data_IF_935355293985
#
_entry.id   IF_935355293985
#
_cell.length_a   1.000
_cell.length_b   1.000
_cell.length_c   1.000
_cell.angle_alpha   90.00
_cell.angle_beta   90.00
_cell.angle_gamma   90.00
#
_symmetry.space_group_name_H-M   'P 1'
#
loop_
_entity.id
_entity.type
_entity.pdbx_description
1 polymer ?
#
# COMPACT_ATOMS: atom_id res chain seq x y z
N UNK A 1 -8.30 -1.36 -2.84
CA UNK A 1 -8.07 -2.68 -2.69
C UNK A 1 -7.26 -2.72 -1.62
N UNK A 2 -5.93 -2.32 -1.49
CA UNK A 2 -5.06 -2.98 -0.55
C UNK A 2 -5.57 -3.37 0.98
N UNK A 3 -6.01 -1.99 0.95
CA UNK A 3 -6.80 -1.41 2.78
C UNK A 3 -7.53 -3.08 2.91
N UNK A 4 -8.71 -3.29 1.55
CA UNK A 4 -9.48 -4.67 1.94
C UNK A 4 -8.59 -5.92 2.02
N UNK A 5 -7.45 -5.60 1.46
CA UNK A 5 -6.56 -7.06 1.21
C UNK A 5 -5.76 -7.37 2.61
N UNK A 6 -5.65 -6.13 3.45
CA UNK A 6 -5.04 -6.06 4.91
C UNK A 6 -6.10 -6.50 6.04
N UNK A 7 -7.26 -5.92 5.74
CA UNK A 7 -8.43 -5.57 6.28
C UNK A 7 -9.20 -7.68 6.50
N UNK A 8 -8.97 -8.41 5.51
CA UNK A 8 -9.01 -9.40 5.11
C UNK A 8 -8.23 -10.90 4.61
N UNK A 9 -6.98 -10.53 4.94
CA UNK A 9 -5.78 -11.59 4.11
C UNK A 9 -5.87 -12.26 2.65
N UNK A 10 -6.64 -11.56 2.06
CA UNK A 10 -7.38 -11.92 0.92
C UNK A 10 -7.04 -11.08 -0.35
N UNK A 11 -6.68 -11.70 -1.78
CA UNK A 11 -6.57 -10.53 -3.03
C UNK A 11 -7.83 -9.99 -2.76
N UNK A 12 -7.51 -8.48 -3.77
CA UNK A 12 -8.62 -7.85 -4.34
C UNK A 12 -9.79 -8.20 -4.71
N UNK A 13 -9.51 -9.36 -5.72
CA UNK A 13 -10.30 -9.70 -6.68
C UNK A 13 -11.15 -10.78 -6.47
N UNK A 14 -10.75 -11.14 -5.38
CA UNK A 14 -11.42 -12.48 -4.43
C UNK A 14 -12.00 -11.78 -3.24
N UNK A 15 -11.69 -10.79 -2.27
CA UNK A 15 -12.91 -10.56 -1.69
C UNK A 15 -13.53 -9.03 -2.15
N UNK A 16 -13.53 -8.59 -3.65
CA UNK A 16 -14.46 -8.21 -4.53
C UNK A 16 -14.43 -6.81 -4.13
N UNK A 17 -13.37 -6.47 -3.15
CA UNK A 17 -13.02 -4.79 -2.92
C UNK A 17 -11.68 -3.88 -3.98
N UNK A 18 -11.85 -4.72 -5.67
CA UNK A 18 -10.80 -4.32 -6.42
C UNK A 18 -10.63 -3.00 -7.05
N UNK A 19 -11.08 -2.04 -6.70
CA UNK A 19 -11.46 -0.66 -7.01
C UNK A 19 -11.69 0.40 -5.69
N UNK A 20 -11.43 1.52 -5.60
CA UNK A 20 -11.92 2.82 -4.85
C UNK A 20 -13.52 2.20 -5.23
N UNK A 21 -14.49 3.15 -4.03
CA UNK A 21 -15.64 2.70 -4.32
C UNK A 21 -16.32 1.78 -3.80
N UNK A 22 -15.58 0.57 -3.71
CA UNK A 22 -16.10 -0.46 -3.50
C UNK A 22 -15.93 -1.00 -1.89
N UNK A 23 -17.02 -1.07 -0.86
CA UNK A 23 -16.60 -1.59 0.51
C UNK A 23 -15.99 -2.64 0.69
N UNK A 24 -15.81 -2.53 1.74
CA UNK A 24 -15.21 -4.00 2.77
C UNK A 24 -16.34 -4.89 2.76
N UNK A 25 -16.21 -6.13 1.74
CA UNK A 25 -17.12 -6.96 1.94
C UNK A 25 -17.66 -7.62 3.06
N UNK A 26 -18.62 -7.88 3.11
CA UNK A 26 -19.46 -8.80 4.20
C UNK A 26 -19.40 -10.28 4.64
N UNK A 27 -19.03 -10.54 3.36
CA UNK A 27 -18.82 -11.88 3.20
C UNK A 27 -17.28 -12.53 3.92
N UNK A 28 -16.87 -11.81 4.21
CA UNK A 28 -15.05 -12.35 4.88
C UNK A 28 -15.26 -11.81 6.32
N UNK A 29 -14.93 -12.19 7.13
CA UNK A 29 -14.82 -12.04 8.62
C UNK A 29 -13.44 -10.80 8.53
N UNK A 30 -13.60 -9.54 8.51
CA UNK A 30 -12.51 -9.04 9.05
C UNK A 30 -11.55 -9.44 10.17
N UNK A 31 -10.19 -8.20 10.08
CA UNK A 31 -9.23 -8.62 11.36
C UNK A 31 -9.41 -8.39 12.32
N UNK A 32 -10.61 -7.51 12.31
CA UNK A 32 -10.69 -6.81 13.79
C UNK A 32 -11.70 -7.74 14.55
N UNK A 33 -12.87 -8.64 13.69
CA UNK A 33 -13.41 -9.17 14.44
C UNK A 33 -12.83 -10.47 15.12
N UNK A 34 -11.69 -10.74 14.33
CA UNK A 34 -11.10 -12.10 14.96
C UNK A 34 -10.45 -11.99 16.17
N UNK A 35 -9.93 -10.19 16.51
CA UNK A 35 -9.30 -10.09 17.72
C UNK A 35 -10.32 -9.69 18.69
N UNK A 36 -11.84 -9.78 18.62
CA UNK A 36 -12.71 -9.02 18.99
C UNK A 36 -13.59 -10.23 19.58
N UNK A 37 -12.89 -11.26 18.74
CA UNK A 37 -13.64 -12.33 19.60
C UNK A 37 -12.77 -13.28 20.11
N UNK A 38 -11.72 -13.35 19.94
CA UNK A 38 -10.34 -13.79 21.19
C UNK A 38 -10.45 -12.48 21.94
N UNK A 39 -10.82 -11.50 22.71
CA UNK A 39 -11.65 -11.02 23.49
C UNK A 39 -10.07 -9.75 23.64
N UNK A 40 -9.96 -9.27 22.35
CA UNK A 40 -9.18 -8.08 22.37
C UNK A 40 -10.37 -7.00 22.25
N UNK A 41 -9.86 -5.58 22.79
CA UNK A 41 -10.30 -3.97 22.18
C UNK A 41 -9.87 -4.07 21.23
N UNK A 42 -10.90 -4.13 20.48
CA UNK A 42 -10.23 -3.32 18.80
C UNK A 42 -10.68 -1.33 18.30
N UNK A 43 -9.23 -0.96 18.08
CA UNK A 43 -9.75 0.48 18.15
C UNK A 43 -9.29 0.71 16.49
N UNK A 44 -9.86 2.07 15.98
CA UNK A 44 -8.97 2.24 14.41
C UNK A 44 -9.17 4.15 14.80
N UNK A 45 -7.62 4.66 14.00
CA UNK A 45 -8.14 5.82 14.22
C UNK A 45 -7.44 6.74 13.08
N UNK A 46 -8.37 7.09 11.94
CA UNK A 46 -8.10 7.63 11.23
C UNK A 46 -8.70 7.43 9.36
N UNK A 47 -8.19 7.62 9.13
CA UNK A 47 -8.46 6.94 7.03
C UNK A 47 -9.23 5.54 6.85
N UNK A 48 -10.39 5.20 6.79
CA UNK A 48 -10.62 3.83 6.50
C UNK A 48 -10.87 3.47 5.22
N UNK A 49 -11.59 4.55 3.97
CA UNK A 49 -11.90 3.95 2.67
C UNK A 49 -12.24 2.80 2.50
N UNK A 50 -12.86 2.54 3.22
CA UNK A 50 -13.78 0.87 2.84
C UNK A 50 -15.01 0.86 3.34
N UNK A 51 -15.86 2.26 2.81
CA UNK A 51 -17.42 2.26 3.00
C UNK A 51 -17.72 2.95 2.03
N UNK A 52 -19.28 2.83 1.77
CA UNK A 52 -19.72 3.72 0.99
C UNK A 52 -20.95 4.90 0.67
N UNK A 53 -20.14 5.34 2.24
CA UNK A 53 -21.24 6.13 3.30
C UNK A 53 -20.43 7.74 2.90
N UNK A 54 -19.50 8.16 1.59
CA UNK A 54 -19.49 9.58 1.14
C UNK A 54 -18.01 9.81 1.75
N UNK A 55 -17.32 11.07 2.48
CA UNK A 55 -16.39 11.10 2.74
C UNK A 55 -16.09 10.94 4.60
N UNK A 56 -17.08 11.44 5.36
CA UNK A 56 -16.88 11.54 6.58
C UNK A 56 -17.05 10.48 7.28
N UNK A 57 -18.23 10.42 8.23
CA UNK A 57 -18.75 9.10 8.98
C UNK A 57 -19.13 7.73 8.36
N UNK A 58 -19.06 6.88 9.32
CA UNK A 58 -18.59 5.54 8.51
C UNK A 58 -20.03 4.33 9.76
N UNK A 59 -20.85 4.42 9.22
CA UNK A 59 -22.13 3.51 9.82
C UNK A 59 -20.77 2.47 10.83
N UNK A 60 -21.37 1.99 12.09
CA UNK A 60 -20.83 0.94 12.69
C UNK A 60 -20.89 -0.58 11.80
N UNK A 61 -21.63 -1.05 11.58
CA UNK A 61 -21.52 -1.98 10.60
C UNK A 61 -20.90 -1.85 9.22
N UNK A 62 -20.16 -0.97 8.96
CA UNK A 62 -19.42 -0.73 7.86
C UNK A 62 -17.78 -0.65 8.62
N UNK A 63 -18.02 -0.81 9.89
CA UNK A 63 -16.47 -0.56 10.49
C UNK A 63 -15.50 -1.78 10.93
N UNK A 64 -15.89 -2.67 10.31
CA UNK A 64 -15.43 -3.97 9.91
C UNK A 64 -14.56 -4.82 11.14
N UNK A 65 -15.32 -4.69 12.53
CA UNK A 65 -15.36 -4.94 13.65
C UNK A 65 -15.00 -4.04 14.82
N UNK A 66 -14.45 -2.73 14.32
CA UNK A 66 -13.68 -1.39 15.35
C UNK A 66 -14.46 -1.51 15.79
N UNK A 67 -14.44 -1.50 17.55
CA UNK A 67 -15.25 -1.04 18.31
C UNK A 67 -15.06 0.67 18.93
N UNK A 68 -13.96 0.88 18.96
CA UNK A 68 -13.32 2.26 19.23
C UNK A 68 -12.83 2.72 18.05
N UNK A 69 -13.82 3.78 17.64
CA UNK A 69 -13.94 4.59 16.18
C UNK A 69 -13.59 5.84 16.36
N UNK A 70 -12.44 6.43 15.91
CA UNK A 70 -12.19 8.09 15.02
C UNK A 70 -11.84 7.93 14.50
N UNK A 71 -12.05 8.14 13.29
CA UNK A 71 -12.18 8.21 11.82
C UNK A 71 -12.92 8.65 10.60
N UNK A 72 -12.18 9.23 9.60
CA UNK A 72 -13.38 9.33 8.15
C UNK A 72 -12.84 8.52 7.39
N UNK A 73 -14.22 8.32 6.37
CA UNK A 73 -14.10 7.15 5.29
C UNK A 73 -13.11 7.43 4.13
N UNK A 74 -12.85 9.16 3.92
CA UNK A 74 -11.72 9.37 2.83
C UNK A 74 -11.42 10.48 3.63
N UNK A 75 -10.40 10.29 4.24
CA UNK A 75 -9.61 11.67 5.16
C UNK A 75 -9.14 12.68 4.94
N UNK A 76 -8.37 12.62 2.96
CA UNK A 76 -8.26 13.46 2.44
C UNK A 76 -9.20 14.88 1.90
N UNK A 77 -10.63 14.58 2.21
CA UNK A 77 -11.53 15.04 1.98
C UNK A 77 -12.35 16.00 2.96
N UNK A 78 -12.17 15.50 4.11
CA UNK A 78 -12.60 15.93 5.59
C UNK A 78 -11.34 16.92 6.37
N UNK A 79 -9.61 16.66 6.12
CA UNK A 79 -8.83 17.29 6.63
C UNK A 79 -7.60 17.67 5.85
N UNK A 80 -7.10 18.82 6.08
CA UNK A 80 -6.19 19.46 5.82
C UNK A 80 -4.90 18.96 6.72
N UNK A 81 -3.64 19.48 7.14
CA UNK A 81 -3.02 19.59 7.13
C UNK A 81 -2.59 19.73 8.98
N UNK A 82 -3.62 21.25 9.11
CA UNK A 82 -3.66 21.59 10.47
C UNK A 82 -5.22 21.56 10.65
N UNK A 83 -5.96 20.99 10.21
CA UNK A 83 -7.38 20.90 10.09
C UNK A 83 -7.49 19.22 10.15
N UNK A 84 -7.99 18.87 11.32
CA UNK A 84 -7.79 17.04 11.33
C UNK A 84 -9.54 17.43 11.66
N UNK A 85 -10.57 16.81 10.70
CA UNK A 85 -12.04 16.14 10.98
C UNK A 85 -11.95 14.85 11.29
N UNK A 86 -12.16 14.09 12.10
CA UNK A 86 -12.70 12.39 12.13
C UNK A 86 -13.76 12.67 13.25
N UNK A 87 -14.37 11.36 12.87
CA UNK A 87 -15.57 10.99 13.70
C UNK A 87 -15.67 9.89 14.26
N UNK A 88 -16.36 10.28 15.27
CA UNK A 88 -15.99 9.07 16.40
C UNK A 88 -17.29 8.06 16.71
N UNK A 89 -17.62 7.52 17.87
CA UNK A 89 -18.26 6.27 17.63
C UNK A 89 -19.85 6.60 17.64
N UNK A 90 -20.22 7.90 17.72
CA UNK A 90 -21.69 8.18 17.53
C UNK A 90 -21.82 8.94 16.14
N UNK A 91 -20.81 9.23 15.20
CA UNK A 91 -20.21 9.96 13.95
C UNK A 91 -20.86 11.44 14.21
N UNK A 92 -20.27 11.71 15.57
CA UNK A 92 -20.27 12.88 16.06
C UNK A 92 -18.63 13.25 15.06
N UNK A 93 -18.71 14.69 15.01
CA UNK A 93 -17.35 14.83 14.02
C UNK A 93 -16.72 15.94 15.47
N UNK A 94 -15.55 15.20 15.46
CA UNK A 94 -14.30 16.04 16.61
C UNK A 94 -13.24 16.57 15.63
N UNK A 95 -12.82 17.53 15.81
CA UNK A 95 -11.96 18.14 15.19
C UNK A 95 -10.41 18.40 16.02
N UNK A 96 -9.45 17.99 15.72
CA UNK A 96 -8.35 17.69 16.48
C UNK A 96 -7.34 19.03 16.20
N UNK A 97 -6.74 19.10 17.16
CA UNK A 97 -5.18 20.65 17.01
C UNK A 97 -4.03 19.80 16.07
N UNK A 98 -3.74 20.58 15.74
CA UNK A 98 -2.23 20.58 15.83
C UNK A 98 -2.30 20.01 13.72
N UNK A 99 -0.95 20.04 13.75
CA UNK A 99 -0.79 19.13 12.61
C UNK A 99 -1.31 17.09 12.26
N UNK A 100 -1.59 17.34 11.51
CA UNK A 100 -3.24 16.05 11.27
C UNK A 100 -2.60 14.72 11.72
N UNK A 101 -0.66 14.52 11.30
CA UNK A 101 -0.33 13.18 12.01
C UNK A 101 -0.09 13.03 13.55
N UNK A 102 0.29 14.37 13.69
CA UNK A 102 0.03 14.42 15.36
C UNK A 102 -0.71 14.08 16.26
N UNK A 103 -1.87 15.23 15.33
CA UNK A 103 -3.20 15.11 16.75
C UNK A 103 -3.61 13.32 15.92
N UNK A 104 -3.49 13.06 15.32
CA UNK A 104 -3.55 11.50 15.13
C UNK A 104 -2.90 10.76 16.47
N UNK A 105 -1.72 10.75 16.55
CA UNK A 105 -0.60 10.27 17.41
C UNK A 105 -1.03 10.56 18.63
N UNK A 106 -1.25 11.94 18.98
CA UNK A 106 -1.91 11.85 20.56
C UNK A 106 -3.02 11.49 21.07
N UNK A 107 -4.04 10.89 19.48
CA UNK A 107 -5.21 10.10 19.97
C UNK A 107 -4.74 8.64 20.13
N UNK A 108 -3.90 8.57 19.49
CA UNK A 108 -2.98 6.97 19.75
C UNK A 108 -2.48 6.46 20.54
N UNK A 109 -1.47 7.72 21.47
CA UNK A 109 -1.23 7.55 22.56
C UNK A 109 -2.27 7.48 23.98
N UNK A 110 -3.56 8.29 23.66
CA UNK A 110 -4.47 8.24 24.86
C UNK A 110 -5.52 7.52 24.43
N UNK A 111 -5.66 6.65 23.57
CA UNK A 111 -6.13 5.54 23.66
C UNK A 111 -5.79 4.16 24.25
N UNK A 112 -4.05 4.03 23.93
CA UNK A 112 -3.48 3.10 24.52
C UNK A 112 -2.93 3.58 26.18
N UNK A 113 -3.17 4.53 26.86
CA UNK A 113 -3.02 4.86 28.16
C UNK A 113 -4.50 4.44 28.61
N UNK A 114 -5.52 4.52 27.91
CA UNK A 114 -7.18 4.11 28.79
C UNK A 114 -7.19 3.04 28.87
N UNK A 115 -6.46 2.01 27.27
CA UNK A 115 -6.65 0.66 27.40
C UNK A 115 -5.99 -0.38 28.30
N UNK A 116 -5.03 0.56 28.80
CA UNK A 116 -3.33 -0.65 28.76
C UNK A 116 -3.69 -1.55 29.70
N UNK A 117 -4.84 -1.86 30.56
CA UNK A 117 -4.90 -2.64 31.34
C UNK A 117 -5.45 -4.32 31.03
N UNK A 118 -5.91 -3.96 29.27
CA UNK A 118 -6.80 -4.88 28.91
C UNK A 118 -5.74 -5.23 27.11
N UNK A 119 -6.03 -6.18 26.65
CA UNK A 119 -5.20 -6.86 25.30
C UNK A 119 -6.05 -5.55 24.57
N UNK A 120 -5.32 -5.30 23.55
CA UNK A 120 -6.25 -4.89 22.14
C UNK A 120 -5.43 -4.82 21.27
N UNK A 121 -6.14 -4.15 20.17
CA UNK A 121 -5.92 -4.59 18.91
C UNK A 121 -6.21 -3.22 18.02
N UNK A 122 -5.00 -1.87 17.94
CA UNK A 122 -4.82 -0.60 17.53
C UNK A 122 -4.56 -0.37 15.90
N UNK A 123 -5.30 -0.15 15.34
CA UNK A 123 -5.21 0.03 13.94
C UNK A 123 -5.10 1.64 13.64
N UNK A 124 -4.07 2.18 13.67
CA UNK A 124 -3.74 3.55 13.39
C UNK A 124 -3.49 3.61 11.86
N UNK A 125 -4.58 4.72 11.02
CA UNK A 125 -4.44 5.00 9.89
C UNK A 125 -4.00 6.46 9.19
N UNK A 126 -2.48 6.83 8.80
CA UNK A 126 -2.79 8.41 8.28
C UNK A 126 -2.79 8.59 7.21
N UNK A 127 -2.94 9.57 6.93
CA UNK A 127 -3.53 9.99 5.63
C UNK A 127 -1.92 10.22 4.46
N UNK A 128 -0.97 10.90 5.11
CA UNK A 128 0.82 11.00 5.07
C UNK A 128 1.19 9.77 4.57
N UNK A 129 2.23 10.08 3.68
CA UNK A 129 2.58 10.89 3.25
C UNK A 129 1.89 10.99 2.22
N UNK A 130 0.24 11.12 1.94
CA UNK A 130 -0.37 11.12 0.49
C UNK A 130 -0.43 11.71 0.00
N UNK A 131 -0.37 12.07 -1.32
CA UNK A 131 -0.88 13.81 -2.41
C UNK A 131 -2.50 14.15 -1.46
N UNK A 132 -2.31 15.62 -1.64
CA UNK A 132 -3.98 16.15 -0.99
C UNK A 132 -4.04 16.94 -2.65
N UNK A 133 -5.27 15.94 -3.21
CA UNK A 133 -5.87 16.41 -4.40
C UNK A 133 -6.07 17.58 -4.48
N UNK A 134 -6.85 18.02 -3.57
CA UNK A 134 -7.61 19.90 -4.14
C UNK A 134 -6.58 20.49 -3.88
N UNK A 135 -5.42 20.25 -2.97
CA UNK A 135 -4.18 21.73 -3.67
C UNK A 135 -3.02 21.19 -4.27
N UNK A 136 -3.14 20.04 -4.68
CA UNK A 136 -1.97 19.68 -5.89
C UNK A 136 -0.51 19.01 -4.92
N UNK A 137 -0.32 19.03 -3.87
CA UNK A 137 0.87 19.06 -2.91
C UNK A 137 0.48 17.87 -2.07
N UNK A 138 2.14 17.75 -1.18
CA UNK A 138 2.09 16.62 -0.13
C UNK A 138 2.47 18.07 1.11
N UNK A 139 1.47 18.01 1.59
CA UNK A 139 1.55 18.89 2.84
C UNK A 139 2.32 18.55 4.30
N UNK A 140 3.67 19.22 4.05
CA UNK A 140 4.56 18.87 5.29
C UNK A 140 4.59 19.85 6.72
N UNK A 141 4.80 19.12 7.78
CA UNK A 141 4.59 20.07 8.51
C UNK A 141 5.65 21.50 8.51
N UNK A 142 5.06 22.97 8.96
CA UNK A 142 5.76 23.85 8.33
C UNK A 142 7.48 23.86 8.65
N UNK A 143 8.18 24.32 7.65
CA UNK A 143 9.85 24.49 7.55
C UNK A 143 10.66 22.95 7.54
N UNK A 144 9.34 21.93 6.88
CA UNK A 144 10.15 20.81 6.86
C UNK A 144 10.35 20.31 4.98
N UNK A 145 9.58 21.42 4.55
CA UNK A 145 9.21 21.06 3.29
C UNK A 145 11.00 21.58 2.44
N UNK A 146 11.35 22.65 3.08
CA UNK A 146 12.37 23.24 2.86
C UNK A 146 13.78 22.96 3.96
N UNK A 147 13.49 21.94 4.66
CA UNK A 147 14.73 21.19 5.22
C UNK A 147 14.73 20.32 4.63
N UNK A 148 13.94 19.41 3.73
CA UNK A 148 14.07 18.41 2.86
C UNK A 148 14.15 18.45 1.20
N UNK A 149 13.84 19.84 0.77
CA UNK A 149 14.43 20.45 -0.35
C UNK A 149 15.66 19.80 -1.10
N UNK A 150 15.25 19.04 -2.51
CA UNK A 150 17.11 19.41 -2.66
C UNK A 150 17.98 18.25 -1.80
N UNK A 151 17.05 17.04 -1.35
CA UNK A 151 17.64 15.60 -1.01
C UNK A 151 17.81 14.54 -2.20
N UNK A 152 18.53 13.38 -2.03
CA UNK A 152 18.18 12.49 -3.26
C UNK A 152 17.18 11.63 -3.57
N UNK A 153 17.37 12.40 -5.46
CA UNK A 153 16.11 11.65 -5.88
C UNK A 153 16.91 10.35 -5.97
N UNK A 154 15.56 9.18 -6.11
CA UNK A 154 15.67 8.06 -6.78
C UNK A 154 16.23 8.00 -8.20
N UNK A 155 16.66 7.12 -8.68
CA UNK A 155 16.89 7.30 -10.27
C UNK A 155 15.44 7.22 -11.17
N UNK A 156 14.79 6.17 -10.76
CA UNK A 156 14.00 6.52 -11.41
C UNK A 156 13.09 7.77 -11.76
N UNK A 157 12.62 8.30 -10.46
CA UNK A 157 12.24 9.49 -10.20
C UNK A 157 12.83 10.48 -10.87
N UNK A 158 14.56 10.51 -10.93
CA UNK A 158 15.67 11.69 -11.40
C UNK A 158 15.11 11.35 -13.44
N UNK A 159 15.29 10.44 -13.77
CA UNK A 159 15.17 9.65 -15.10
C UNK A 159 13.65 10.39 -15.83
N UNK A 160 12.86 9.73 -15.36
CA UNK A 160 11.50 9.92 -15.72
C UNK A 160 10.55 11.41 -15.51
N UNK A 161 10.31 12.37 -16.26
CA UNK A 161 9.66 13.04 -16.18
C UNK A 161 8.33 13.10 -15.23
N UNK A 162 7.78 14.04 -14.35
CA UNK A 162 6.84 13.96 -13.54
C UNK A 162 6.54 14.52 -12.63
N UNK A 163 6.01 14.67 -11.39
CA UNK A 163 6.06 15.96 -10.40
C UNK A 163 6.86 16.12 -9.03
N UNK A 164 8.00 14.98 -9.59
CA UNK A 164 8.90 14.67 -8.12
C UNK A 164 9.66 16.24 -8.12
N UNK A 165 10.46 16.99 -8.76
CA UNK A 165 10.80 17.96 -8.64
C UNK A 165 10.12 18.95 -7.69
N UNK A 166 8.66 19.14 -7.66
CA UNK A 166 7.93 19.80 -7.31
C UNK A 166 7.46 19.41 -5.63
N UNK A 167 7.27 17.88 -5.42
CA UNK A 167 6.45 17.26 -4.37
C UNK A 167 7.84 16.81 -3.48
N UNK A 168 8.82 16.62 -4.01
CA UNK A 168 9.62 15.55 -3.04
C UNK A 168 9.93 15.89 -1.60
N UNK A 169 10.69 17.00 -1.77
CA UNK A 169 10.53 18.01 -0.39
C UNK A 169 9.38 17.93 0.45
N UNK A 170 7.97 17.80 0.29
CA UNK A 170 6.68 18.20 0.81
C UNK A 170 6.84 16.50 1.29
N UNK A 171 7.03 15.56 0.43
CA UNK A 171 6.88 14.39 1.01
C UNK A 171 7.65 13.69 1.77
N UNK A 172 9.03 13.92 1.91
CA UNK A 172 10.15 13.51 2.57
C UNK A 172 9.96 13.88 4.06
N UNK A 173 9.30 16.05 4.09
CA UNK A 173 8.94 16.29 5.15
C UNK A 173 7.78 15.63 6.15
N UNK A 174 7.12 14.91 5.52
CA UNK A 174 5.50 14.07 5.86
C UNK A 174 6.16 12.77 5.98
N UNK A 175 7.37 11.50 5.54
CA UNK A 175 7.59 10.94 6.16
C UNK A 175 8.46 10.71 6.92
N UNK A 176 9.28 12.13 7.44
CA UNK A 176 9.88 12.55 8.62
C UNK A 176 9.25 12.46 9.95
N UNK A 177 8.44 13.36 9.73
CA UNK A 177 6.76 13.70 10.52
C UNK A 177 6.43 11.95 11.49
N UNK A 178 6.11 11.69 10.17
CA UNK A 178 5.44 9.93 10.53
C UNK A 178 6.19 9.37 11.30
N UNK A 179 7.91 9.53 11.02
CA UNK A 179 8.86 8.94 11.73
C UNK A 179 9.04 9.13 13.33
N UNK A 180 9.06 10.47 13.40
CA UNK A 180 8.96 11.08 14.74
C UNK A 180 8.25 10.74 15.15
N UNK A 181 6.59 10.14 14.66
CA UNK A 181 4.97 10.17 15.72
C UNK A 181 5.24 8.65 16.29
N UNK A 182 5.84 7.71 15.40
CA UNK A 182 6.47 6.36 15.54
C UNK A 182 7.43 6.42 16.67
N UNK A 183 8.26 7.70 16.81
CA UNK A 183 8.96 7.24 18.02
C UNK A 183 8.55 7.92 19.56
N UNK A 184 7.20 9.09 19.58
CA UNK A 184 6.48 9.02 20.44
C UNK A 184 5.58 8.02 20.62
N UNK A 185 4.62 6.80 19.72
CA UNK A 185 3.97 5.98 20.18
C UNK A 185 4.97 5.16 21.34
N UNK A 186 5.98 4.74 20.78
CA UNK A 186 7.20 3.60 21.26
C UNK A 186 7.78 4.44 22.54
N UNK A 187 8.09 5.68 22.68
CA UNK A 187 8.05 6.45 23.87
C UNK A 187 7.31 5.74 24.97
N UNK A 188 5.86 6.42 24.44
CA UNK A 188 4.82 6.41 25.11
C UNK A 188 4.48 4.48 26.02
N UNK A 189 4.61 3.96 24.98
CA UNK A 189 4.43 2.45 25.08
C UNK A 189 5.72 1.89 26.55
N UNK A 190 6.75 2.39 26.02
CA UNK A 190 7.99 2.09 27.65
C UNK A 190 7.63 2.96 28.70
N UNK A 191 6.97 4.12 28.58
CA UNK A 191 6.63 5.35 30.12
C UNK A 191 5.29 4.26 30.52
N UNK A 192 4.46 3.60 29.74
CA UNK A 192 3.51 2.68 30.12
C UNK A 192 4.27 1.19 30.69
N UNK A 193 5.28 0.87 30.64
CA UNK A 193 5.18 -0.36 30.72
C UNK A 193 4.64 -1.65 29.88
N UNK A 194 4.67 -1.13 28.52
CA UNK A 194 3.69 -1.99 27.59
C UNK A 194 4.32 -2.53 26.38
N UNK A 195 5.74 -1.79 26.52
CA UNK A 195 6.93 -2.06 25.02
C UNK A 195 7.52 -3.74 24.71
N UNK A 196 7.30 -4.28 26.15
CA UNK A 196 7.61 -6.41 25.93
C UNK A 196 6.64 -6.82 25.85
N UNK A 197 5.66 -6.06 25.97
CA UNK A 197 3.76 -7.30 25.85
C UNK A 197 3.50 -6.22 24.56
N UNK A 198 3.70 -5.64 23.69
CA UNK A 198 3.12 -5.15 22.49
C UNK A 198 3.95 -4.93 21.29
N UNK A 199 3.40 -5.95 20.21
CA UNK A 199 3.91 -5.90 18.60
C UNK A 199 3.35 -4.31 18.10
N UNK A 200 4.16 -3.73 17.80
CA UNK A 200 4.56 -3.02 16.60
C UNK A 200 5.07 -2.96 15.24
N UNK A 201 3.75 -2.48 14.56
CA UNK A 201 4.01 -2.55 12.96
C UNK A 201 3.70 -1.83 12.37
N UNK A 202 4.54 -1.31 11.56
CA UNK A 202 5.04 -0.01 10.77
C UNK A 202 4.81 -1.06 9.31
N UNK A 203 3.84 -0.06 8.09
CA UNK A 203 3.97 -0.23 7.04
C UNK A 203 3.33 0.69 6.25
N UNK A 204 3.38 0.79 4.64
CA UNK A 204 2.13 1.17 3.89
C UNK A 204 1.43 0.48 3.19
N UNK A 205 0.26 0.78 2.73
CA UNK A 205 -0.49 0.36 1.61
C UNK A 205 -0.35 0.13 -0.01
N UNK A 206 0.72 1.28 -0.27
CA UNK A 206 1.26 1.35 -1.84
C UNK A 206 2.28 2.44 -1.53
N UNK A 207 2.88 2.74 -2.99
CA UNK A 207 4.16 3.62 -2.84
C UNK A 207 2.95 4.75 -3.27
N UNK A 208 4.69 5.57 -4.09
CA UNK A 208 4.33 6.70 -4.92
C UNK A 208 5.82 6.83 -5.86
N UNK A 209 4.93 6.84 -7.43
CA UNK A 209 5.89 7.26 -8.07
C UNK A 209 5.46 8.75 -8.52
N UNK A 210 5.31 9.86 -8.37
CA UNK A 210 4.99 10.83 -8.51
C UNK A 210 4.66 11.20 -10.40
N UNK A 211 3.61 10.66 -10.73
CA UNK A 211 3.03 10.83 -12.16
C UNK A 211 4.49 9.97 -13.10
N UNK A 212 5.22 9.52 -12.46
CA UNK A 212 6.26 9.33 -13.59
C UNK A 212 6.28 8.05 -14.50
N UNK A 213 5.00 7.57 -14.29
CA UNK A 213 4.93 6.17 -14.92
C UNK A 213 3.65 6.12 -15.24
N UNK A 214 2.90 6.86 -14.99
CA UNK A 214 0.87 7.17 -15.50
C UNK A 214 0.67 8.44 -14.96
N UNK A 215 -0.28 9.09 -15.51
CA UNK A 215 -1.27 10.14 -15.18
C UNK A 215 -1.36 10.41 -13.70
N UNK A 216 -1.66 8.88 -12.69
CA UNK A 216 -1.58 8.93 -11.44
C UNK A 216 -0.12 9.25 -11.12
N UNK A 217 -0.51 9.14 -9.05
CA UNK A 217 0.94 8.86 -8.26
C UNK A 217 1.04 7.74 -7.80
N UNK A 218 0.09 6.54 -8.26
CA UNK A 218 0.22 5.10 -7.91
C UNK A 218 -0.10 4.59 -8.70
N UNK A 219 -0.53 3.11 -8.30
CA UNK A 219 -1.52 2.36 -9.39
C UNK A 219 -0.65 2.21 -10.81
N UNK A 220 0.70 1.52 -10.53
CA UNK A 220 1.33 0.69 -11.56
C UNK A 220 2.38 -0.39 -10.75
N UNK A 221 2.82 -1.38 -11.72
CA UNK A 221 3.26 -2.34 -11.35
C UNK A 221 5.17 -2.01 -11.13
N UNK A 222 5.30 -1.29 -10.77
CA UNK A 222 6.83 -0.33 -10.53
C UNK A 222 6.66 -0.77 -9.39
N UNK A 223 8.43 -0.67 -9.10
CA UNK A 223 8.35 -0.78 -7.09
C UNK A 223 8.10 0.36 -6.91
N UNK A 224 8.60 1.18 -6.97
CA UNK A 224 7.80 2.60 -6.82
C UNK A 224 6.49 2.91 -6.41
N UNK A 225 5.61 1.85 -6.58
CA UNK A 225 4.42 1.94 -6.21
C UNK A 225 3.97 0.33 -5.30
N UNK A 226 4.75 -0.53 -6.01
CA UNK A 226 4.27 -1.71 -5.11
C UNK A 226 4.97 -2.06 -3.55
N UNK A 227 6.89 -1.42 -3.79
CA UNK A 227 7.32 -1.83 -2.66
C UNK A 227 7.12 -1.11 -1.66
N UNK A 228 6.77 -1.35 -0.63
CA UNK A 228 6.77 -0.59 0.85
C UNK A 228 7.52 -0.78 1.76
N UNK A 229 7.78 0.23 2.85
CA UNK A 229 8.30 -0.12 4.05
C UNK A 229 7.68 -1.31 4.83
N UNK A 230 7.99 -2.15 5.64
CA UNK A 230 7.69 -2.92 6.82
C UNK A 230 8.17 -3.44 7.82
N UNK A 231 7.71 -2.81 8.96
CA UNK A 231 8.74 -3.21 10.37
C UNK A 231 8.03 -3.56 11.36
N UNK A 232 8.55 -4.43 12.20
CA UNK A 232 8.06 -5.31 12.75
C UNK A 232 9.07 -4.85 14.38
N UNK A 233 8.45 -4.36 15.47
CA UNK A 233 8.87 -4.59 16.51
C UNK A 233 8.18 -5.15 18.06
N UNK A 234 8.73 -5.75 18.65
CA UNK A 234 8.33 -6.44 19.95
C UNK A 234 8.01 -7.72 20.12
N UNK A 235 7.76 -8.71 20.79
CA UNK A 235 7.77 -10.39 21.17
C UNK A 235 8.53 -10.57 20.46
N UNK A 236 8.09 -11.98 19.16
CA UNK A 236 9.09 -12.56 18.56
C UNK A 236 10.16 -11.79 17.60
N UNK A 237 9.51 -10.36 17.38
CA UNK A 237 10.48 -9.29 16.59
C UNK A 237 11.32 -8.61 17.09
N UNK A 238 11.44 -9.07 18.38
CA UNK A 238 12.62 -7.72 18.81
C UNK A 238 14.24 -8.17 18.96
N UNK A 239 14.51 -9.07 18.27
CA UNK A 239 16.25 -9.47 18.00
C UNK A 239 16.37 -8.63 17.12
N UNK A 240 16.20 -7.64 16.57
CA UNK A 240 16.60 -7.18 15.55
C UNK A 240 16.85 -7.44 14.25
N UNK A 241 17.20 -7.02 13.22
CA UNK A 241 17.73 -7.63 11.83
C UNK A 241 16.39 -6.77 10.62
N UNK A 242 17.15 -7.14 9.28
CA UNK A 242 16.26 -7.03 7.98
C UNK A 242 16.32 -8.86 7.66
N UNK A 243 15.01 -8.40 7.08
CA UNK A 243 14.30 -9.77 6.57
C UNK A 243 14.54 -9.27 4.73
N UNK A 244 14.91 -10.06 3.73
CA UNK A 244 15.24 -10.20 2.05
C UNK A 244 14.02 -10.82 1.67
N UNK A 245 13.84 -11.85 2.30
CA UNK A 245 12.27 -12.91 1.55
C UNK A 245 11.29 -11.71 1.02
N UNK A 246 10.74 -12.36 0.16
CA UNK A 246 9.30 -11.61 -0.74
C UNK A 246 8.55 -11.85 0.22
N UNK A 247 7.65 -11.25 0.35
CA UNK A 247 6.34 -10.93 1.55
C UNK A 247 5.28 -9.87 0.49
N UNK A 248 3.91 -10.18 1.17
CA UNK A 248 2.77 -9.46 0.97
C UNK A 248 2.01 -8.81 1.79
N UNK A 249 1.53 -7.69 1.67
CA UNK A 249 0.38 -7.01 2.48
C UNK A 249 -0.46 -8.18 3.11
N UNK A 250 -0.94 -9.14 1.97
CA UNK A 250 -2.20 -10.25 2.71
C UNK A 250 -1.47 -10.92 3.80
N UNK A 251 0.28 -10.80 3.53
CA UNK A 251 1.10 -11.40 4.87
C UNK A 251 0.67 -10.81 6.47
N UNK A 252 0.42 -9.49 6.36
CA UNK A 252 0.39 -9.18 7.54
C UNK A 252 -1.01 -9.97 8.29
N UNK A 253 -2.10 -10.04 7.81
CA UNK A 253 -3.75 -10.10 8.74
C UNK A 253 -2.89 -11.82 9.28
N UNK A 254 -2.28 -12.66 8.40
CA UNK A 254 -2.27 -14.03 9.45
C UNK A 254 -0.98 -14.38 10.06
N UNK A 255 -0.42 -13.29 9.94
CA UNK A 255 0.90 -12.98 11.33
C UNK A 255 0.80 -12.54 12.45
N UNK A 256 -0.15 -11.17 12.20
CA UNK A 256 -1.15 -10.71 13.61
C UNK A 256 -2.02 -11.40 14.21
N UNK A 257 -2.50 -12.58 13.71
CA UNK A 257 -3.64 -13.45 14.15
C UNK A 257 -2.46 -14.67 15.25
N UNK A 258 -1.40 -14.82 14.38
CA UNK A 258 -0.62 -16.21 14.63
C UNK A 258 -0.01 -15.58 15.41
N UNK A 259 0.79 -14.53 15.74
CA UNK A 259 1.58 -13.81 16.65
C UNK A 259 0.90 -13.38 18.50
N UNK A 260 -0.33 -13.17 18.10
CA UNK A 260 -1.35 -13.30 19.10
C UNK A 260 -2.09 -14.59 19.31
N UNK A 261 -1.67 -15.70 18.97
CA UNK A 261 -1.93 -16.83 19.37
C UNK A 261 -3.88 -17.33 19.10
N UNK A 262 -4.38 -17.12 17.92
CA UNK A 262 -5.40 -16.55 17.03
C UNK A 262 -5.33 -17.59 16.01
N UNK A 263 -6.07 -18.68 15.79
CA UNK A 263 -5.88 -19.64 15.16
C UNK A 263 -6.65 -18.59 13.55
N UNK A 264 -5.52 -18.97 12.35
CA UNK A 264 -5.37 -17.89 11.04
C UNK A 264 -6.40 -19.18 9.95
N UNK A 265 -7.66 -18.09 9.80
CA UNK A 265 -8.69 -18.91 9.09
C UNK A 265 -7.73 -19.23 7.74
N UNK A 266 -8.26 -20.57 6.95
CA UNK A 266 -7.84 -21.27 5.41
C UNK A 266 -7.92 -20.42 4.62
N UNK A 267 -9.27 -19.44 4.88
CA UNK A 267 -9.67 -18.65 3.76
C UNK A 267 -8.79 -17.45 3.50
N UNK A 268 -7.38 -17.12 4.44
CA UNK A 268 -6.62 -16.47 3.99
C UNK A 268 -5.42 -16.88 3.37
N UNK A 269 -5.11 -16.15 1.88
CA UNK A 269 -4.23 -16.20 0.85
C UNK A 269 -2.69 -15.83 1.27
N UNK A 270 -2.87 -14.95 2.53
CA UNK A 270 -1.75 -14.99 2.69
C UNK A 270 -0.84 -16.12 3.99
N UNK A 271 0.87 -16.09 4.18
CA UNK A 271 0.90 -16.83 4.78
C UNK A 271 1.69 -15.98 6.49
N UNK A 272 2.07 -16.93 7.67
CA UNK A 272 2.19 -16.00 8.74
C UNK A 272 3.49 -15.68 8.10
N UNK A 273 4.27 -14.66 9.19
CA UNK A 273 5.58 -14.51 8.77
C UNK A 273 6.82 -15.16 10.40
N UNK A 274 5.47 -15.37 10.87
CA UNK A 274 6.20 -16.24 12.73
C UNK A 274 7.88 -17.31 12.13
N UNK A 275 6.92 -17.88 11.09
CA UNK A 275 7.87 -18.73 11.01
C UNK A 275 9.21 -18.78 10.46
N UNK A 276 9.42 -17.53 9.92
CA UNK A 276 10.22 -17.27 9.33
C UNK A 276 11.01 -16.32 10.50
N UNK A 277 10.50 -15.71 10.96
CA UNK A 277 11.54 -15.63 12.30
C UNK A 277 11.99 -16.03 12.87
N UNK A 278 11.00 -17.18 13.26
CA UNK A 278 11.67 -18.61 14.32
C UNK A 278 12.54 -19.32 13.97
N UNK A 279 12.54 -19.26 12.42
CA UNK A 279 13.95 -20.32 11.22
C UNK A 279 13.24 -21.59 10.75
N UNK A 280 11.78 -21.61 11.57
CA UNK A 280 11.49 -23.19 11.66
C UNK A 280 11.51 -23.70 10.35
N UNK A 281 11.60 -23.86 8.91
CA UNK A 281 12.17 -24.23 8.29
C UNK A 281 10.58 -24.31 7.62
N UNK A 282 9.96 -24.27 7.25
CA UNK A 282 8.89 -23.94 6.28
C UNK A 282 9.53 -23.37 4.94
N UNK A 283 8.58 -24.04 3.98
CA UNK A 283 9.15 -23.86 2.46
C UNK A 283 8.07 -22.38 2.55
N UNK A 284 8.92 -21.35 1.76
CA UNK A 284 8.71 -19.79 1.61
C UNK A 284 8.53 -19.21 0.04
N UNK A 285 7.17 -18.94 -0.50
CA UNK A 285 7.58 -18.58 -1.57
C UNK A 285 8.24 -17.50 -2.41
N UNK A 286 8.89 -18.37 -3.44
CA UNK A 286 10.09 -17.80 -4.05
C UNK A 286 9.53 -16.59 -5.00
N UNK A 287 8.53 -15.79 -5.26
CA UNK A 287 7.97 -15.01 -5.72
C UNK A 287 6.42 -14.85 -5.19
N UNK A 288 5.82 -13.86 -5.30
CA UNK A 288 4.81 -12.63 -4.57
C UNK A 288 4.04 -12.45 -6.21
N UNK A 289 2.62 -12.74 -6.07
CA UNK A 289 1.55 -12.23 -6.62
C UNK A 289 1.38 -10.62 -6.40
N UNK A 290 0.94 -9.81 -7.55
CA UNK A 290 0.11 -8.50 -7.28
C UNK A 290 -0.75 -8.02 -8.18
N UNK A 291 -1.99 -7.18 -8.07
CA UNK A 291 -3.01 -7.06 -9.01
C UNK A 291 -2.90 -5.35 -9.05
N UNK A 292 -3.03 -4.58 -10.29
CA UNK A 292 -2.90 -3.27 -10.75
C UNK A 292 -4.44 -3.24 -11.18
N UNK A 293 -4.80 -1.75 -10.82
CA UNK A 293 -6.46 -1.73 -11.19
C UNK A 293 -6.51 -0.02 -11.53
N UNK A 294 -7.61 0.16 -12.03
CA UNK A 294 -7.85 1.66 -12.34
C UNK A 294 -7.38 2.69 -13.20
N UNK A 295 -5.77 2.46 -13.17
CA UNK A 295 -4.68 2.77 -14.04
C UNK A 295 -4.71 2.16 -15.36
N UNK A 296 -4.95 0.60 -14.68
CA UNK A 296 -4.84 -0.25 -15.50
C UNK A 296 -5.25 -1.61 -14.78
N UNK A 297 -6.25 -2.69 -15.73
CA UNK A 297 -6.46 -3.64 -15.12
C UNK A 297 -4.91 -4.90 -15.21
N UNK A 298 -4.38 -5.00 -14.40
CA UNK A 298 -3.02 -6.05 -14.58
C UNK A 298 -3.19 -6.62 -13.78
N UNK A 299 -1.89 -7.76 -14.24
CA UNK A 299 -1.64 -8.90 -13.05
C UNK A 299 -0.17 -8.85 -13.09
N UNK A 300 0.31 -9.71 -12.39
CA UNK A 300 2.10 -9.22 -12.06
C UNK A 300 2.43 -10.56 -11.31
N UNK A 301 3.80 -11.53 -10.97
CA UNK A 301 4.74 -12.01 -10.31
C UNK A 301 5.85 -11.09 -10.42
N UNK A 302 6.14 -11.20 -9.10
CA UNK A 302 7.48 -10.73 -8.62
C UNK A 302 8.83 -12.04 -8.17
N UNK A 303 9.75 -11.92 -8.43
CA UNK A 303 10.35 -12.69 -7.66
C UNK A 303 11.83 -12.22 -6.98
N UNK A 304 12.73 -12.76 -6.36
CA UNK A 304 14.10 -12.15 -5.89
C UNK A 304 14.62 -11.16 -7.36
N UNK A 305 14.61 -11.74 -8.43
CA UNK A 305 15.11 -10.99 -9.60
C UNK A 305 14.46 -10.43 -10.56
N UNK A 306 13.39 -10.81 -10.96
CA UNK A 306 12.79 -10.49 -11.73
C UNK A 306 11.22 -9.78 -11.77
N UNK A 307 10.78 -9.06 -12.68
CA UNK A 307 9.39 -8.88 -12.52
C UNK A 307 8.85 -9.07 -13.21
N UNK A 308 7.27 -9.77 -13.49
CA UNK A 308 6.48 -9.97 -14.77
C UNK A 308 5.13 -9.44 -14.55
N UNK A 309 4.98 -8.37 -15.35
CA UNK A 309 3.46 -8.27 -15.84
C UNK A 309 2.89 -8.31 -16.90
N UNK A 310 1.54 -8.14 -16.93
CA UNK A 310 0.42 -8.27 -18.27
C UNK A 310 -0.88 -7.47 -17.44
N UNK A 311 -1.11 -6.98 -18.82
CA UNK A 311 -2.54 -6.00 -18.33
C UNK A 311 -3.28 -6.49 -19.29
N UNK A 312 -5.02 -6.21 -19.34
CA UNK A 312 -5.57 -5.98 -19.94
C UNK A 312 -5.64 -4.85 -21.38
N UNK A 313 -6.17 -5.82 -22.19
CA UNK A 313 -6.08 -4.36 -23.65
C UNK A 313 -7.16 -3.30 -23.28
N UNK A 314 -6.64 -2.57 -23.85
CA UNK A 314 -7.85 -1.12 -23.55
C UNK A 314 -8.99 -1.50 -23.58
N UNK A 315 -9.30 -2.30 -25.04
CA UNK A 315 -10.61 -2.71 -25.74
C UNK A 315 -10.76 -3.80 -25.22
N UNK A 316 -10.87 -5.03 -23.95
CA UNK A 316 -10.62 -6.02 -23.89
C UNK A 316 -12.03 -5.57 -22.49
N UNK A 317 -12.78 -6.33 -22.20
CA UNK A 317 -14.01 -6.56 -21.55
C UNK A 317 -13.13 -6.45 -20.05
N UNK A 318 -13.55 -5.67 -18.97
CA UNK A 318 -13.10 -6.12 -17.59
C UNK A 318 -14.54 -5.88 -16.79
N UNK A 319 -14.40 -7.21 -16.35
CA UNK A 319 -15.59 -7.49 -15.33
C UNK A 319 -15.50 -8.28 -13.57
N UNK A 320 -15.33 -7.32 -12.77
CA UNK A 320 -14.79 -7.51 -11.82
C UNK A 320 -13.72 -7.21 -11.24
N UNK A 321 -13.18 -6.40 -12.14
CA UNK A 321 -11.73 -6.08 -12.08
C UNK A 321 -10.73 -7.02 -12.66
N UNK A 322 -11.53 -8.32 -13.34
CA UNK A 322 -10.84 -9.23 -14.20
C UNK A 322 -11.00 -9.25 -15.66
N UNK A 323 -10.06 -9.58 -16.52
CA UNK A 323 -10.08 -9.96 -18.12
C UNK A 323 -10.10 -11.30 -18.49
N UNK A 324 -10.88 -11.62 -19.71
CA UNK A 324 -10.42 -12.81 -19.94
C UNK A 324 -9.24 -12.94 -20.90
N UNK A 325 -8.66 -11.82 -21.50
CA UNK A 325 -7.44 -11.79 -21.84
C UNK A 325 -6.47 -10.60 -21.43
N UNK A 326 -5.36 -10.76 -21.36
CA UNK A 326 -4.24 -9.88 -20.98
C UNK A 326 -2.64 -10.09 -22.44
N UNK A 327 -2.26 -8.88 -21.99
CA UNK A 327 -1.21 -8.78 -22.90
C UNK A 327 -0.12 -8.57 -21.78
N UNK A 328 0.96 -9.09 -22.68
CA UNK A 328 2.70 -8.98 -22.27
C UNK A 328 3.07 -7.55 -21.87
N UNK A 329 3.48 -6.90 -20.62
CA UNK A 329 3.18 -5.55 -20.45
C UNK A 329 5.19 -5.33 -20.23
N UNK A 330 4.91 -5.46 -18.96
CA UNK A 330 6.49 -5.61 -18.43
C UNK A 330 7.37 -6.18 -17.98
N UNK A 331 8.57 -6.98 -18.38
CA UNK A 331 9.80 -7.97 -18.00
C UNK A 331 11.08 -6.81 -17.29
N UNK A 332 11.17 -7.14 -16.62
CA UNK A 332 12.55 -6.40 -15.52
C UNK A 332 13.05 -7.55 -15.21
N UNK A 333 14.55 -7.33 -15.19
CA UNK A 333 15.55 -7.41 -14.16
C UNK A 333 16.13 -6.74 -12.92
N UNK A 334 15.59 -7.04 -11.47
CA UNK A 334 15.49 -6.00 -10.64
C UNK A 334 17.13 -6.08 -10.12
N UNK A 335 17.78 -7.24 -10.74
CA UNK A 335 19.34 -7.26 -10.19
C UNK A 335 20.28 -6.55 -10.90
N UNK A 336 19.92 -6.42 -12.11
CA UNK A 336 20.62 -4.89 -12.98
C UNK A 336 19.92 -3.92 -13.26
N UNK A 337 19.05 -3.69 -12.92
CA UNK A 337 18.01 -2.40 -13.49
C UNK A 337 17.18 -2.62 -12.05
N UNK A 338 17.14 -2.01 -10.90
CA UNK A 338 16.57 -1.81 -9.55
C UNK A 338 15.56 -1.06 -9.72
N UNK A 339 15.42 0.29 -11.03
CA UNK A 339 15.04 1.26 -10.77
C UNK A 339 13.67 1.33 -12.20
N UNK A 340 13.35 -0.10 -12.69
CA UNK A 340 12.93 -0.21 -14.01
C UNK A 340 12.73 0.49 -15.35
N UNK A 341 14.55 0.98 -15.99
CA UNK A 341 14.71 2.34 -16.92
C UNK A 341 14.00 1.03 -18.04
N UNK A 342 14.49 -0.34 -18.42
CA UNK A 342 14.73 -0.99 -18.93
C UNK A 342 13.73 -2.17 -19.20
N UNK A 343 12.94 -1.94 -19.96
CA UNK A 343 11.31 -3.39 -20.22
C UNK A 343 11.93 -4.25 -21.69
N UNK A 344 12.12 -5.44 -20.57
CA UNK A 344 12.55 -6.38 -21.62
C UNK A 344 11.53 -7.38 -22.27
N UNK A 345 10.39 -6.96 -21.85
CA UNK A 345 9.03 -7.80 -22.69
C UNK A 345 9.12 -7.96 -24.18
N UNK A 346 9.72 -7.57 -24.74
CA UNK A 346 9.22 -7.19 -26.36
C UNK A 346 11.66 -7.87 -27.08
N UNK A 347 11.68 -8.48 -26.02
CA UNK A 347 13.12 -8.95 -26.59
C UNK A 347 13.41 -10.41 -26.56
N UNK A 348 13.46 -10.91 -27.64
CA UNK A 348 13.69 -12.42 -28.13
C UNK A 348 14.68 -13.22 -26.82
N UNK A 349 15.51 -12.99 -26.95
CA UNK A 349 16.45 -13.43 -25.47
C UNK A 349 16.07 -13.56 -24.74
N UNK A 350 15.30 -12.68 -23.66
CA UNK A 350 14.69 -13.24 -22.83
C UNK A 350 13.11 -13.82 -22.66
N UNK A 351 12.91 -15.03 -23.95
CA UNK A 351 11.81 -15.33 -24.07
C UNK A 351 11.68 -16.36 -22.82
N UNK A 352 12.96 -17.30 -22.81
CA UNK A 352 12.78 -18.34 -21.67
C UNK A 352 12.37 -17.95 -20.01
N UNK A 353 12.93 -16.53 -19.86
CA UNK A 353 12.41 -16.25 -18.69
C UNK A 353 11.21 -15.78 -18.77
N UNK A 354 10.77 -15.35 -19.46
CA UNK A 354 9.21 -14.59 -19.40
C UNK A 354 8.40 -15.77 -19.88
N UNK A 355 8.32 -16.92 -20.46
CA UNK A 355 7.85 -18.34 -20.12
C UNK A 355 7.47 -19.09 -18.92
N UNK A 356 9.20 -18.64 -18.17
CA UNK A 356 8.96 -19.26 -16.84
C UNK A 356 7.90 -18.52 -15.67
N UNK A 357 8.15 -17.18 -15.88
CA UNK A 357 7.34 -16.29 -15.13
C UNK A 357 5.61 -16.28 -15.06
N UNK A 358 5.65 -16.67 -16.38
CA UNK A 358 4.40 -16.42 -17.25
C UNK A 358 3.26 -17.55 -16.05
N UNK A 359 4.32 -19.05 -16.34
CA UNK A 359 4.10 -20.32 -15.85
C UNK A 359 3.44 -19.52 -13.90
N UNK A 360 4.43 -19.15 -13.53
CA UNK A 360 3.89 -18.71 -12.15
C UNK A 360 3.50 -17.71 -11.90
N UNK A 361 2.74 -16.65 -12.75
CA UNK A 361 1.46 -16.14 -12.80
C UNK A 361 0.46 -17.16 -13.23
N UNK A 362 0.14 -17.87 -13.89
CA UNK A 362 -0.92 -18.50 -14.72
C UNK A 362 -1.20 -19.32 -13.64
N UNK A 363 -0.41 -19.77 -12.22
CA UNK A 363 -0.58 -20.79 -11.24
C UNK A 363 -1.02 -20.11 -9.97
N UNK A 364 -0.57 -18.73 -9.92
CA UNK A 364 -1.39 -17.80 -9.11
C UNK A 364 -2.84 -17.22 -9.83
N UNK A 365 -3.05 -17.20 -11.12
CA UNK A 365 -4.38 -16.56 -11.26
C UNK A 365 -5.56 -17.59 -11.23
N UNK A 366 -5.06 -19.34 -11.47
CA UNK A 366 -5.85 -20.24 -11.17
C UNK A 366 -6.19 -20.11 -9.66
N UNK A 367 -5.56 -20.28 -9.06
CA UNK A 367 -5.62 -20.13 -7.66
C UNK A 367 -6.69 -19.22 -6.49
N UNK A 368 -6.74 -17.60 -7.78
CA UNK A 368 -7.63 -16.75 -7.26
C UNK A 368 -9.03 -16.67 -8.59
N UNK A 369 -8.92 -18.15 -9.17
CA UNK A 369 -9.92 -18.35 -9.91
C UNK A 369 -10.43 -17.47 -11.28
N UNK A 370 -8.88 -17.18 -11.60
CA UNK A 370 -8.87 -16.58 -13.30
C UNK A 370 -8.27 -17.36 -13.78
N UNK A 371 -8.54 -17.62 -15.35
CA UNK A 371 -8.14 -18.78 -16.31
C UNK A 371 -8.52 -18.01 -17.61
N UNK A 372 -7.35 -16.38 -17.49
CA UNK A 372 -7.26 -15.53 -18.91
C UNK A 372 -6.10 -16.50 -20.03
N UNK A 373 -6.50 -15.89 -21.19
CA UNK A 373 -5.30 -15.99 -21.96
C UNK A 373 -4.76 -14.87 -22.10
N UNK A 374 -2.99 -15.35 -22.02
CA UNK A 374 -2.16 -13.86 -22.09
C UNK A 374 -1.59 -14.46 -23.73
N UNK A 375 -2.07 -13.32 -24.25
CA UNK A 375 -1.51 -12.88 -25.81
C UNK A 375 0.17 -12.38 -24.97
N UNK A 376 1.11 -12.51 -26.48
CA UNK A 376 2.26 -12.04 -26.73
C UNK A 376 2.09 -10.40 -26.63
N UNK A 377 3.14 -9.79 -26.13
CA UNK A 377 3.26 -8.27 -26.35
C UNK A 377 2.90 -7.61 -27.78
N UNK A 378 2.18 -6.73 -27.14
CA UNK A 378 2.00 -6.08 -28.96
C UNK A 378 3.50 -5.27 -29.46
N UNK A 379 3.74 -5.72 -30.38
CA UNK A 379 5.05 -5.10 -30.66
C UNK A 379 6.40 -4.36 -29.69
N UNK A 380 7.23 -3.92 -30.29
CA UNK A 380 7.98 -3.19 -29.27
C UNK A 380 7.61 -1.99 -28.58
N UNK A 381 7.13 -2.14 -27.37
CA UNK A 381 6.49 -1.10 -26.24
C UNK A 381 8.03 -0.08 -26.38
N UNK A 382 8.33 1.03 -27.04
CA UNK A 382 8.88 1.89 -26.29
C UNK A 382 8.57 2.77 -24.85
N UNK A 383 9.62 2.60 -24.36
CA UNK A 383 8.84 3.74 -22.84
C UNK A 383 8.86 3.18 -21.46
N UNK A 384 9.41 3.43 -20.44
CA UNK A 384 9.29 3.19 -19.37
C UNK A 384 7.82 4.02 -18.77
N UNK A 385 7.18 4.87 -19.42
CA UNK A 385 6.64 5.40 -19.15
C UNK A 385 5.44 5.64 -19.82
N UNK A 386 4.08 5.44 -18.67
CA UNK A 386 3.07 5.76 -19.07
C UNK A 386 1.72 6.76 -19.30
N UNK A 387 2.87 7.80 -19.29
CA UNK A 387 2.35 8.98 -19.18
C UNK A 387 1.97 9.72 -20.36
N UNK A 388 0.84 10.26 -21.05
CA UNK A 388 0.91 10.43 -22.60
C UNK A 388 1.86 12.04 -22.91
N UNK A 389 1.86 11.90 -23.96
CA UNK A 389 2.63 13.75 -24.35
C UNK A 389 1.78 14.83 -23.70
N UNK A 390 0.70 14.64 -24.49
CA UNK A 390 -0.28 15.26 -23.84
C UNK A 390 -0.57 16.07 -22.94
N UNK A 391 -0.42 14.93 -21.82
CA UNK A 391 -0.26 15.06 -20.46
C UNK A 391 0.96 15.54 -19.84
N UNK A 392 2.03 15.20 -20.31
CA UNK A 392 3.53 16.18 -20.46
C UNK A 392 3.15 17.37 -20.38
N UNK A 393 2.41 17.97 -21.26
CA UNK A 393 2.16 19.45 -21.59
C UNK A 393 1.49 20.00 -20.82
N UNK A 394 0.55 19.34 -20.17
CA UNK A 394 -0.41 19.79 -18.92
C UNK A 394 0.67 19.92 -17.73
N UNK A 395 2.04 19.45 -17.53
CA UNK A 395 2.51 19.44 -16.42
C UNK A 395 3.24 20.80 -16.48
N UNK A 396 3.40 21.53 -17.53
CA UNK A 396 4.28 22.55 -17.98
C UNK A 396 5.97 22.21 -18.11
N UNK A 397 6.26 21.51 -18.48
CA UNK A 397 7.26 21.08 -19.13
C UNK A 397 7.29 21.85 -20.59
N UNK A 398 7.74 22.34 -20.98
CA UNK A 398 8.41 22.80 -22.38
C UNK A 398 8.88 21.79 -22.50
N UNK A 399 8.77 21.35 -24.07
CA UNK A 399 9.14 20.81 -25.19
C UNK A 399 10.69 21.70 -25.68
N UNK A 400 11.04 22.15 -25.12
CA UNK A 400 12.10 23.31 -25.48
C UNK A 400 13.71 21.95 -24.77
N UNK A 401 14.10 21.05 -25.73
CA UNK A 401 15.31 20.52 -25.92
C UNK A 401 16.13 20.87 -26.61
N UNK A 402 16.90 22.12 -26.27
CA UNK A 402 18.21 22.00 -28.14
C UNK A 402 18.43 21.23 -28.27
N UNK A 403 18.59 21.22 -29.71
CA UNK A 403 18.95 20.24 -30.30
C UNK A 403 18.40 19.40 -30.78
N UNK A 404 17.01 19.16 -30.64
CA UNK A 404 15.84 18.36 -32.03
C UNK A 404 14.99 19.54 -33.00
N UNK A 405 15.72 19.76 -34.27
CA UNK A 405 15.01 20.24 -35.03
C UNK A 405 13.89 19.38 -35.61
N UNK A 406 12.44 19.91 -35.33
CA UNK A 406 11.29 19.23 -36.43
C UNK A 406 11.45 18.13 -37.19
#
# INVERSE_FOLDING_TARGET
PARACIQTGQYATVNGSYRNGIPLTKSVKPLAEHFKDAGYRTGYIGKWHLAQTGHGAVNEEDRGGYRDWLAANVLEFTSHDYHTALYNEDNAEVELPGYRSDAMVDAGIRYINEHKEEPFFLFMSFIEPHHQNHVDDYPAPDGYRERYANRWVPPDLAALGGSTQRHLGGYYGMVKRLDEGLGRITDALKSLQLDENTIVVFFSDHGCHFKTRNAEYKRSCHESSLRVPCMFHGGPFAGGGRRDELVSLIDLPPTLLDVAGIDVPDSMHGQSLLSRVERTGADWPDHVYFETSEAETGRGVRTERWKYHVRAPEDAAVVDGKSDVYEESFLYDLQADPYELANLVGIESYGGIRSGLREKLMERLAFVGETPEIAPPPGTRGGQRMVADSEVASLGFSHNIPGRSR
#
